data_IF_088617645096
#
_entry.id   IF_088617645096
#
_cell.length_a   1.000
_cell.length_b   1.000
_cell.length_c   1.000
_cell.angle_alpha   90.00
_cell.angle_beta   90.00
_cell.angle_gamma   90.00
#
_symmetry.space_group_name_H-M   'P 1'
#
loop_
_entity.id
_entity.type
_entity.pdbx_description
1 polymer ?
#
# COMPACT_ATOMS: atom_id res chain seq x y z
N UNK A 1 17.77 7.86 -4.32
CA UNK A 1 17.20 7.30 -2.93
C UNK A 1 15.48 7.46 -3.17
N UNK A 2 15.16 6.17 -2.50
CA UNK A 2 13.96 6.35 -2.45
C UNK A 2 12.99 6.71 -1.31
N UNK A 3 11.79 7.44 -1.57
CA UNK A 3 11.36 8.67 -0.60
C UNK A 3 10.22 8.01 0.30
N UNK A 4 9.71 7.18 -0.20
CA UNK A 4 8.50 6.42 0.28
C UNK A 4 8.79 5.88 1.91
N UNK A 5 9.70 5.63 2.13
CA UNK A 5 10.64 5.11 3.05
C UNK A 5 10.05 5.45 4.75
N UNK A 6 10.08 6.82 4.69
CA UNK A 6 9.83 7.83 6.00
C UNK A 6 8.21 7.52 5.95
N UNK A 7 7.43 7.68 5.06
CA UNK A 7 5.70 7.13 4.79
C UNK A 7 5.41 5.96 5.51
N UNK A 8 6.01 5.20 5.38
CA UNK A 8 5.99 3.53 5.61
C UNK A 8 6.27 3.36 6.98
N UNK A 9 7.27 4.16 7.54
CA UNK A 9 7.43 3.78 8.85
C UNK A 9 6.87 4.88 9.86
N UNK A 10 6.34 6.16 9.58
CA UNK A 10 5.29 6.43 9.88
C UNK A 10 3.92 6.01 10.27
N UNK A 11 3.72 5.18 9.02
CA UNK A 11 2.32 4.53 9.26
C UNK A 11 2.53 3.36 9.71
N UNK A 12 3.27 2.78 10.05
CA UNK A 12 3.00 1.12 10.75
C UNK A 12 3.45 1.92 11.95
N UNK A 13 4.27 2.91 12.61
CA UNK A 13 4.18 3.52 13.72
C UNK A 13 2.93 4.16 14.34
N UNK A 14 2.16 4.56 13.77
CA UNK A 14 0.61 4.96 13.93
C UNK A 14 0.00 4.13 14.05
N UNK A 15 0.07 2.76 13.73
CA UNK A 15 -1.08 1.92 13.64
C UNK A 15 -0.50 1.01 15.30
N UNK A 16 0.57 0.58 15.42
CA UNK A 16 1.10 0.12 16.76
C UNK A 16 0.64 1.09 17.91
N UNK A 17 0.87 2.53 17.70
CA UNK A 17 0.40 3.48 18.67
C UNK A 17 -1.10 3.52 18.95
N UNK A 18 -2.19 3.37 17.91
CA UNK A 18 -3.01 3.57 17.74
C UNK A 18 -4.15 2.57 18.81
N UNK A 19 -3.04 0.86 18.60
CA UNK A 19 -3.47 -0.36 19.12
C UNK A 19 -3.12 -0.32 20.72
N UNK A 20 -2.43 0.63 21.11
CA UNK A 20 -1.79 1.05 22.29
C UNK A 20 -0.55 -0.34 23.20
N UNK A 21 -0.81 -1.39 21.92
CA UNK A 21 0.15 -2.69 22.51
C UNK A 21 1.73 -1.92 22.22
N UNK A 22 2.34 -1.84 23.53
CA UNK A 22 4.05 -1.44 23.31
C UNK A 22 4.29 -0.02 22.52
N UNK A 23 2.94 0.91 22.80
CA UNK A 23 3.22 2.23 22.68
C UNK A 23 4.37 2.89 23.49
N UNK A 24 4.04 3.08 24.63
CA UNK A 24 4.91 3.47 25.38
C UNK A 24 6.82 2.71 25.32
N UNK A 25 7.04 2.07 24.95
CA UNK A 25 8.38 1.11 24.73
C UNK A 25 8.62 1.95 22.92
N UNK A 26 7.57 2.01 22.29
CA UNK A 26 7.77 2.17 20.52
C UNK A 26 8.06 3.61 20.64
N UNK A 27 7.57 4.53 21.65
CA UNK A 27 7.21 6.39 21.83
C UNK A 27 8.55 6.41 22.43
N UNK A 28 8.80 5.53 23.41
CA UNK A 28 10.26 6.10 23.77
C UNK A 28 11.61 5.58 23.01
N UNK A 29 11.74 4.73 22.36
CA UNK A 29 12.77 4.14 21.45
C UNK A 29 12.65 4.83 20.16
N UNK A 30 11.84 5.15 19.63
CA UNK A 30 11.76 5.69 18.21
C UNK A 30 11.20 7.04 18.29
N UNK A 31 10.92 8.00 19.03
CA UNK A 31 10.53 9.65 19.37
C UNK A 31 11.33 10.13 18.38
N UNK A 32 12.52 10.33 18.10
CA UNK A 32 13.56 10.75 17.80
C UNK A 32 13.81 9.95 16.19
N UNK A 33 13.50 9.63 16.04
CA UNK A 33 13.37 8.49 14.39
C UNK A 33 11.87 9.35 13.86
N UNK A 34 10.91 9.11 14.89
CA UNK A 34 9.57 9.51 13.82
C UNK A 34 9.97 10.78 14.00
N UNK A 35 10.33 11.90 14.74
CA UNK A 35 10.11 13.22 14.23
C UNK A 35 11.37 13.71 13.37
N UNK A 36 12.14 12.93 13.09
CA UNK A 36 12.95 12.95 12.12
C UNK A 36 12.44 12.52 10.51
N UNK A 37 11.57 11.36 10.46
CA UNK A 37 10.79 11.16 9.55
C UNK A 37 9.92 12.20 9.20
N UNK A 38 8.81 12.45 9.92
CA UNK A 38 7.93 13.28 9.29
C UNK A 38 8.68 14.44 9.11
N UNK A 39 9.61 15.23 9.52
CA UNK A 39 10.37 16.05 9.06
C UNK A 39 10.37 15.77 7.84
N UNK A 40 11.29 14.70 7.62
CA UNK A 40 11.97 14.96 6.11
C UNK A 40 10.65 14.97 5.24
N UNK A 41 9.09 14.10 5.45
CA UNK A 41 8.62 14.08 4.99
C UNK A 41 7.67 15.37 4.30
N UNK A 42 7.80 16.48 5.40
CA UNK A 42 7.53 17.53 5.35
C UNK A 42 8.05 18.28 4.54
N UNK A 43 9.60 18.27 4.51
CA UNK A 43 10.62 18.74 3.44
C UNK A 43 10.50 18.67 2.20
N UNK A 44 10.41 17.19 1.73
CA UNK A 44 10.09 16.47 0.59
C UNK A 44 9.17 16.88 -0.25
N UNK A 45 8.06 17.48 0.48
CA UNK A 45 6.47 18.04 -0.07
C UNK A 45 6.34 19.85 -0.15
N UNK A 46 7.71 20.40 0.14
CA UNK A 46 7.77 21.44 0.42
C UNK A 46 8.18 22.29 -0.64
N UNK A 47 7.48 21.98 -1.88
CA UNK A 47 7.74 22.08 -3.47
C UNK A 47 6.44 23.03 -3.68
N UNK A 48 6.29 23.90 -4.99
CA UNK A 48 5.29 24.41 -5.44
C UNK A 48 3.71 23.33 -6.08
N UNK A 49 4.48 22.13 -5.96
CA UNK A 49 3.37 20.88 -6.42
C UNK A 49 2.63 20.48 -5.01
N UNK A 50 3.83 20.85 -4.47
CA UNK A 50 2.94 20.28 -2.61
C UNK A 50 3.52 18.33 -2.97
N UNK A 51 4.13 17.68 -3.92
CA UNK A 51 4.41 16.31 -4.38
C UNK A 51 5.79 16.07 -4.25
N UNK A 52 6.41 14.87 -3.43
CA UNK A 52 7.97 14.74 -4.36
C UNK A 52 8.37 14.64 -5.19
N UNK A 53 9.41 14.55 -5.38
CA UNK A 53 10.00 14.09 -6.88
C UNK A 53 9.88 13.21 -6.86
N UNK A 54 10.26 12.63 -8.18
CA UNK A 54 10.28 11.28 -8.55
C UNK A 54 11.29 10.55 -8.03
N UNK A 55 10.83 9.54 -7.96
CA UNK A 55 11.84 8.44 -6.92
C UNK A 55 11.29 7.08 -7.43
N UNK A 56 12.18 5.93 -7.40
CA UNK A 56 11.75 4.62 -7.57
C UNK A 56 11.13 4.67 -6.53
N UNK A 57 9.97 3.41 -6.74
CA UNK A 57 8.85 2.88 -6.01
C UNK A 57 9.67 1.40 -5.55
N UNK A 58 8.08 0.61 -4.80
CA UNK A 58 8.20 -0.95 -4.55
C UNK A 58 8.41 -1.36 -5.81
N UNK A 59 8.47 -1.12 -7.59
CA UNK A 59 9.05 -1.81 -8.83
C UNK A 59 10.74 -1.74 -8.62
N UNK A 60 10.90 -0.73 -8.01
CA UNK A 60 12.95 -0.88 -7.85
C UNK A 60 12.80 -0.21 -9.52
N UNK A 61 12.70 0.40 -10.45
CA UNK A 61 12.67 0.83 -11.43
C UNK A 61 13.33 2.18 -11.48
N UNK A 62 14.12 2.83 -12.50
CA UNK A 62 14.34 4.31 -12.34
C UNK A 62 12.95 5.02 -12.77
N UNK A 63 12.73 6.26 -12.04
CA UNK A 63 11.68 6.57 -12.52
C UNK A 63 11.46 7.94 -13.05
N UNK A 64 11.06 9.04 -14.16
CA UNK A 64 11.13 9.97 -14.21
C UNK A 64 9.92 11.19 -13.89
N UNK A 65 8.62 10.44 -13.97
CA UNK A 65 7.60 10.76 -13.28
C UNK A 65 7.66 10.16 -12.20
N UNK A 66 6.43 10.99 -11.28
CA UNK A 66 6.06 10.86 -9.68
C UNK A 66 4.96 9.66 -9.98
N UNK A 67 5.82 8.51 -9.07
CA UNK A 67 4.11 7.36 -9.18
C UNK A 67 3.47 7.56 -8.21
N UNK A 68 2.22 6.89 -7.69
CA UNK A 68 1.57 6.27 -6.81
C UNK A 68 2.19 5.80 -5.76
N UNK A 69 3.04 4.97 -5.99
CA UNK A 69 3.36 4.43 -5.38
C UNK A 69 4.33 4.99 -4.36
N UNK A 70 5.00 6.18 -4.61
CA UNK A 70 5.73 7.30 -3.67
C UNK A 70 4.99 8.08 -3.69
N UNK A 71 3.47 8.62 -3.92
CA UNK A 71 2.74 10.14 -3.48
C UNK A 71 2.28 9.46 -2.38
N UNK A 72 1.49 8.32 -2.74
CA UNK A 72 0.58 7.38 -1.75
C UNK A 72 1.41 7.51 0.07
N UNK A 73 2.30 6.33 0.13
CA UNK A 73 3.14 6.38 1.24
C UNK A 73 3.25 7.65 1.81
N UNK A 74 4.04 8.80 1.40
CA UNK A 74 4.31 9.86 1.87
C UNK A 74 3.28 11.01 2.39
N UNK A 75 1.88 10.34 1.93
CA UNK A 75 0.86 11.38 2.11
C UNK A 75 0.14 10.34 3.56
N UNK A 76 0.30 9.13 3.69
CA UNK A 76 -0.18 8.80 4.72
C UNK A 76 0.88 8.70 5.75
N UNK A 77 2.12 8.69 5.67
CA UNK A 77 2.93 8.78 6.62
C UNK A 77 2.88 10.51 7.31
N UNK A 78 2.33 11.29 6.68
CA UNK A 78 1.84 12.54 7.05
C UNK A 78 1.04 12.46 7.89
N UNK A 79 -0.24 11.80 7.55
CA UNK A 79 -1.42 11.84 8.13
C UNK A 79 -1.17 11.21 9.15
N UNK A 80 -0.56 9.83 9.24
CA UNK A 80 -0.48 9.24 11.00
C UNK A 80 0.78 10.34 12.17
N UNK A 81 1.50 11.14 11.29
CA UNK A 81 2.26 11.79 11.94
C UNK A 81 1.50 12.85 12.96
N UNK A 82 0.39 13.56 11.83
CA UNK A 82 -0.37 14.25 12.42
C UNK A 82 -1.84 14.06 13.56
N UNK A 83 -1.89 12.92 13.12
CA UNK A 83 -2.91 11.74 14.21
C UNK A 83 -2.56 11.45 14.92
N UNK A 84 -1.26 10.29 15.14
CA UNK A 84 -1.35 9.66 16.00
C UNK A 84 0.40 9.67 16.67
N UNK A 85 1.23 10.27 16.21
CA UNK A 85 2.53 10.29 16.56
C UNK A 85 2.62 11.70 17.53
N UNK A 86 2.02 12.66 17.49
CA UNK A 86 1.80 13.86 18.46
C UNK A 86 2.74 14.54 18.04
N UNK A 87 3.93 14.88 16.65
CA UNK A 87 4.78 15.55 16.67
C UNK A 87 4.31 16.84 16.93
N UNK A 88 5.23 17.36 17.47
CA UNK A 88 4.68 19.00 17.86
C UNK A 88 4.26 19.95 16.85
N UNK A 89 3.67 20.72 16.85
CA UNK A 89 3.17 22.05 15.72
C UNK A 89 2.79 21.88 14.84
N UNK A 90 1.77 20.85 14.87
CA UNK A 90 0.90 20.46 13.86
C UNK A 90 1.16 20.49 12.49
N UNK A 91 2.56 21.00 12.08
CA UNK A 91 2.76 21.04 10.95
C UNK A 91 2.45 19.80 9.67
N UNK A 92 3.09 19.11 10.73
CA UNK A 92 2.60 17.59 9.40
C UNK A 92 0.97 17.31 9.38
N UNK A 93 0.01 17.44 9.98
CA UNK A 93 -1.40 17.58 9.79
C UNK A 93 -1.70 18.54 8.80
N UNK A 94 -1.21 19.92 8.68
CA UNK A 94 -1.00 20.84 7.78
C UNK A 94 -0.98 20.41 6.30
N UNK A 95 0.35 20.28 6.65
CA UNK A 95 1.22 19.30 4.98
C UNK A 95 0.33 18.64 4.44
N UNK A 96 -0.11 16.96 5.53
CA UNK A 96 -1.17 15.90 5.10
C UNK A 96 -2.53 16.34 4.21
N UNK A 97 -2.94 17.90 5.12
CA UNK A 97 -4.30 18.08 4.03
C UNK A 97 -3.77 18.88 3.28
N UNK A 98 -2.84 19.41 2.79
CA UNK A 98 -2.27 20.31 1.19
C UNK A 98 -2.24 19.09 0.14
N UNK A 99 -1.00 17.90 1.12
CA UNK A 99 -0.45 16.74 0.00
C UNK A 99 -1.75 15.94 -0.62
N UNK A 100 -2.49 16.37 0.09
CA UNK A 100 -3.93 15.04 0.01
C UNK A 100 -4.42 16.14 -1.13
N UNK A 101 -4.52 17.07 -1.31
CA UNK A 101 -5.20 17.79 -2.21
C UNK A 101 -4.67 18.09 -3.66
N UNK A 102 -3.35 17.75 -3.48
CA UNK A 102 -2.19 17.62 -4.61
C UNK A 102 -2.06 16.41 -4.97
N UNK A 103 -2.32 14.80 -4.33
CA UNK A 103 -2.29 13.57 -4.71
C UNK A 103 -3.79 13.91 -5.59
N UNK A 104 -5.04 14.03 -5.38
CA UNK A 104 -5.93 14.23 -6.12
C UNK A 104 -6.04 14.60 -7.48
N UNK A 105 -5.52 15.94 -7.07
CA UNK A 105 -4.89 16.62 -8.50
C UNK A 105 -4.49 15.88 -9.58
N UNK A 106 -3.21 15.19 -9.26
CA UNK A 106 -2.38 14.41 -9.97
C UNK A 106 -2.93 13.25 -10.34
N UNK A 107 -3.55 12.82 -9.47
CA UNK A 107 -3.90 11.36 -10.24
C UNK A 107 -5.19 10.93 -9.90
N UNK A 108 -6.36 11.30 -9.45
CA UNK A 108 -7.76 11.61 -10.18
C UNK A 108 -8.14 12.16 -11.97
N UNK A 109 -8.91 11.37 -12.43
CA UNK A 109 -9.82 10.51 -11.94
C UNK A 109 -9.68 9.13 -12.25
N UNK A 110 -8.24 9.24 -12.87
CA UNK A 110 -8.21 7.52 -13.40
C UNK A 110 -7.14 7.12 -12.62
N UNK A 111 -6.11 7.50 -11.65
CA UNK A 111 -5.73 6.99 -10.63
C UNK A 111 -4.55 5.99 -11.39
N UNK A 112 -3.83 6.55 -12.03
CA UNK A 112 -2.77 5.58 -12.80
C UNK A 112 -1.64 5.40 -11.69
N UNK A 113 -0.69 4.97 -12.64
CA UNK A 113 0.61 4.63 -11.50
C UNK A 113 1.53 5.80 -11.88
N UNK A 114 1.21 6.77 -13.09
CA UNK A 114 1.82 8.08 -12.96
C UNK A 114 1.30 9.21 -13.32
N UNK A 115 1.22 10.22 -12.65
CA UNK A 115 0.47 11.68 -12.85
C UNK A 115 0.12 11.24 -13.88
N UNK A 116 -1.27 11.45 -14.32
CA UNK A 116 -2.60 12.15 -15.22
C UNK A 116 -2.27 10.64 -16.18
N UNK A 117 -1.65 9.50 -15.98
CA UNK A 117 -2.34 8.50 -16.86
C UNK A 117 -3.24 7.40 -15.96
N UNK A 118 -3.72 6.55 -16.98
CA UNK A 118 -4.47 5.68 -16.53
C UNK A 118 -4.10 4.54 -16.58
N UNK A 119 -2.72 3.96 -16.49
CA UNK A 119 -1.97 2.84 -16.64
C UNK A 119 -2.36 2.26 -14.82
N UNK A 120 -3.15 1.49 -13.92
CA UNK A 120 -3.32 1.18 -12.79
C UNK A 120 -2.52 0.02 -12.70
N UNK A 121 -1.81 0.49 -10.97
CA UNK A 121 -1.17 -0.51 -10.87
C UNK A 121 -1.53 -0.62 -8.99
N UNK A 122 -0.65 -1.75 -8.31
CA UNK A 122 -1.46 -1.81 -6.91
C UNK A 122 -1.40 -1.04 -6.03
N UNK A 123 -0.71 0.46 -6.19
CA UNK A 123 -0.58 1.20 -5.24
C UNK A 123 -2.07 2.05 -5.16
N UNK A 124 -3.07 2.13 -6.06
CA UNK A 124 -4.21 2.24 -6.04
C UNK A 124 -4.87 1.55 -4.63
N UNK A 125 -4.82 0.68 -4.21
CA UNK A 125 -4.84 0.15 -2.82
C UNK A 125 -4.43 1.28 -1.73
N UNK A 126 -3.69 1.92 -1.80
CA UNK A 126 -2.95 2.59 -0.79
C UNK A 126 -3.86 4.22 -1.01
N UNK A 127 -4.55 4.39 -1.65
CA UNK A 127 -5.52 5.09 -1.55
C UNK A 127 -7.20 5.84 -1.00
N UNK A 128 -7.14 4.52 -0.16
CA UNK A 128 -8.32 4.19 0.64
C UNK A 128 -7.93 3.46 1.17
N UNK A 129 -9.22 3.08 2.13
CA UNK A 129 -9.23 1.97 2.99
C UNK A 129 -8.71 0.25 3.22
N UNK A 130 -7.49 -0.13 4.09
CA UNK A 130 -7.36 0.39 5.60
C UNK A 130 -6.35 1.80 5.56
N UNK A 131 -5.28 1.96 4.09
CA UNK A 131 -4.39 3.05 4.45
C UNK A 131 -4.53 4.30 5.10
N UNK A 132 -5.67 4.75 4.17
CA UNK A 132 -6.22 6.16 4.45
C UNK A 132 -7.77 6.26 4.24
N UNK A 133 -8.20 7.49 4.95
CA UNK A 133 -10.14 7.70 4.21
C UNK A 133 -9.74 7.99 2.45
N UNK A 134 -10.72 7.16 2.27
CA UNK A 134 -10.91 7.27 0.76
C UNK A 134 -10.53 8.72 0.11
N UNK A 135 -10.04 8.60 -0.91
CA UNK A 135 -10.05 9.49 -1.80
C UNK A 135 -10.77 9.94 -2.96
N UNK A 136 -11.15 11.03 -3.34
CA UNK A 136 -12.03 11.19 -4.75
C UNK A 136 -12.14 10.33 -5.72
N UNK A 137 -13.27 9.40 -5.81
CA UNK A 137 -13.22 8.47 -7.19
C UNK A 137 -11.88 7.38 -7.06
N UNK A 138 -11.26 7.44 -6.07
CA UNK A 138 -10.18 5.91 -5.77
C UNK A 138 -10.76 4.60 -5.58
N UNK A 139 -12.10 4.85 -5.20
CA UNK A 139 -13.22 3.45 -5.31
C UNK A 139 -13.43 3.08 -6.50
N UNK A 140 -14.06 3.54 -7.36
CA UNK A 140 -14.24 3.38 -8.94
C UNK A 140 -12.66 2.73 -9.46
N UNK A 141 -12.04 3.76 -9.92
CA UNK A 141 -10.70 3.48 -10.07
C UNK A 141 -10.32 1.52 -9.38
N UNK A 142 -9.87 1.34 -8.34
CA UNK A 142 -9.69 0.36 -7.19
C UNK A 142 -10.48 -1.04 -8.17
N UNK A 143 -12.37 -0.62 -8.50
CA UNK A 143 -13.07 -1.51 -8.56
C UNK A 143 -12.26 -2.43 -9.89
N UNK A 144 -11.78 -1.62 -10.84
CA UNK A 144 -11.27 -2.11 -12.12
C UNK A 144 -9.61 -2.80 -12.19
N UNK A 145 -9.56 -2.25 -10.85
CA UNK A 145 -7.85 -2.72 -10.49
C UNK A 145 -7.54 -4.60 -10.48
N UNK A 146 -7.73 -5.29 -9.83
CA UNK A 146 -7.96 -7.05 -10.13
C UNK A 146 -7.97 -7.47 -11.32
N UNK A 147 -9.10 -6.84 -12.15
CA UNK A 147 -9.34 -7.59 -13.74
C UNK A 147 -8.19 -7.04 -14.79
N UNK A 148 -7.74 -5.91 -14.82
CA UNK A 148 -6.40 -5.20 -15.50
C UNK A 148 -5.14 -5.67 -15.34
N UNK A 149 -5.06 -5.78 -13.93
CA UNK A 149 -3.54 -6.64 -13.63
C UNK A 149 -3.56 -8.06 -13.81
N UNK A 150 -4.93 -8.68 -14.04
CA UNK A 150 -4.89 -9.86 -13.35
C UNK A 150 -3.53 -10.50 -14.23
N UNK A 151 -3.22 -12.34 -13.89
CA UNK A 151 -1.61 -12.60 -14.96
C UNK A 151 -2.73 -13.88 -15.33
N UNK A 152 -1.87 -14.74 -15.98
CA UNK A 152 -2.32 -16.57 -16.17
C UNK A 152 -2.74 -17.20 -15.22
N UNK A 153 -1.83 -16.73 -14.16
CA UNK A 153 -2.08 -17.83 -13.15
C UNK A 153 -3.07 -17.30 -11.63
N UNK A 154 -3.93 -16.83 -12.40
CA UNK A 154 -4.83 -16.08 -11.24
C UNK A 154 -4.57 -15.12 -10.49
N UNK A 155 -3.82 -14.40 -10.04
CA UNK A 155 -3.06 -13.30 -8.84
C UNK A 155 -2.84 -12.22 -9.90
N UNK A 156 -2.17 -10.85 -9.36
CA UNK A 156 -2.19 -9.90 -10.23
C UNK A 156 -0.48 -9.63 -10.45
N UNK A 157 0.25 -8.68 -11.44
CA UNK A 157 1.05 -7.95 -11.36
C UNK A 157 1.19 -6.82 -10.65
N UNK A 158 2.19 -6.39 -10.37
CA UNK A 158 2.60 -4.81 -9.82
C UNK A 158 1.72 -3.69 -10.26
N UNK A 159 1.05 -3.58 -11.70
CA UNK A 159 0.19 -2.94 -12.83
C UNK A 159 0.07 -3.57 -13.73
N UNK A 160 -0.87 -2.89 -14.68
CA UNK A 160 -1.50 -3.65 -15.56
C UNK A 160 -0.84 -3.47 -16.68
N UNK A 161 0.85 -2.75 -16.93
CA UNK A 161 1.81 -2.12 -17.87
C UNK A 161 2.43 -3.20 -17.28
N UNK A 162 3.07 -3.84 -16.41
CA UNK A 162 4.35 -4.75 -15.66
C UNK A 162 4.30 -5.73 -17.28
N UNK A 163 5.83 -6.56 -16.92
CA UNK A 163 5.85 -7.33 -18.33
C UNK A 163 4.68 -8.05 -17.89
N UNK A 164 4.61 -8.48 -19.58
CA UNK A 164 3.90 -9.75 -19.88
C UNK A 164 4.20 -11.07 -20.19
N UNK A 165 4.60 -11.20 -18.74
CA UNK A 165 5.40 -12.94 -18.70
C UNK A 165 4.44 -14.30 -18.26
N UNK A 166 3.15 -13.86 -17.57
CA UNK A 166 1.86 -14.40 -17.09
C UNK A 166 2.67 -14.47 -15.27
N UNK A 167 3.83 -13.80 -15.16
CA UNK A 167 3.89 -13.91 -13.42
C UNK A 167 2.98 -13.28 -12.57
N UNK A 168 2.23 -13.84 -11.72
CA UNK A 168 1.27 -13.59 -10.60
C UNK A 168 2.83 -12.78 -9.07
N UNK A 169 1.86 -11.66 -9.12
CA UNK A 169 2.80 -11.29 -7.54
C UNK A 169 2.11 -11.49 -6.25
N UNK A 170 1.99 -12.20 -5.22
CA UNK A 170 1.56 -12.50 -4.11
C UNK A 170 1.78 -11.14 -3.44
N UNK A 171 2.64 -10.16 -3.10
CA UNK A 171 2.15 -9.08 -2.18
C UNK A 171 1.59 -8.27 -2.44
N UNK A 172 1.71 -7.74 -3.69
CA UNK A 172 0.66 -7.24 -4.79
C UNK A 172 -1.06 -7.30 -4.77
N UNK A 173 -1.11 -9.07 -4.75
CA UNK A 173 -2.38 -9.60 -4.45
C UNK A 173 -2.86 -9.52 -2.77
N UNK A 174 -1.63 -9.94 -1.99
CA UNK A 174 -2.24 -9.26 -0.55
C UNK A 174 -2.49 -8.40 -0.30
N UNK A 175 -2.30 -7.22 -1.12
CA UNK A 175 -2.60 -6.12 -0.59
C UNK A 175 -3.97 -5.59 -0.76
N UNK A 176 -4.46 -6.33 -2.16
CA UNK A 176 -5.48 -6.12 -3.08
C UNK A 176 -6.75 -7.09 -2.19
N UNK A 177 -5.87 -7.45 -1.48
CA UNK A 177 -6.80 -8.36 -0.55
C UNK A 177 -7.70 -7.57 0.50
N UNK A 178 -6.52 -7.31 0.91
CA UNK A 178 -6.59 -6.43 2.74
C UNK A 178 -7.28 -5.19 1.91
N UNK A 179 -6.60 -4.32 1.05
CA UNK A 179 -7.93 -3.27 0.61
C UNK A 179 -9.62 -3.57 0.42
N UNK A 180 -9.63 -4.65 -0.18
CA UNK A 180 -11.24 -5.74 -0.55
C UNK A 180 -11.83 -5.82 0.84
N UNK A 181 -11.25 -6.49 2.12
CA UNK A 181 -11.78 -6.83 3.41
C UNK A 181 -12.44 -5.30 3.73
N UNK A 182 -11.20 -4.27 3.67
CA UNK A 182 -11.45 -3.05 4.09
C UNK A 182 -12.34 -1.85 4.09
N UNK A 183 -12.43 -2.54 2.72
CA UNK A 183 -13.40 -1.84 1.83
C UNK A 183 -14.96 -2.31 1.55
N UNK A 184 -15.26 -3.41 2.85
CA UNK A 184 -16.58 -4.57 2.10
C UNK A 184 -16.30 -5.11 1.12
N UNK A 185 -15.89 -5.32 0.11
CA UNK A 185 -15.66 -6.55 -0.85
C UNK A 185 -15.18 -7.85 -0.53
N UNK A 186 -16.13 -8.83 0.14
CA UNK A 186 -15.61 -9.98 0.78
C UNK A 186 -14.97 -11.18 -0.37
N UNK A 187 -16.11 -11.51 -1.67
CA UNK A 187 -16.32 -11.60 -2.45
C UNK A 187 -14.70 -11.67 -3.23
N UNK A 188 -14.19 -10.18 -3.46
CA UNK A 188 -12.94 -10.06 -4.11
C UNK A 188 -11.78 -10.57 -3.39
N UNK A 189 -12.32 -10.02 -1.84
CA UNK A 189 -10.92 -10.28 -0.83
C UNK A 189 -10.86 -12.19 -0.77
N UNK A 190 -11.93 -13.02 -0.56
CA UNK A 190 -12.36 -14.46 -0.34
C UNK A 190 -11.69 -14.90 -1.98
N UNK A 191 -11.81 -14.31 -2.86
CA UNK A 191 -11.08 -15.00 -3.72
C UNK A 191 -9.78 -14.85 -3.94
N UNK A 192 -9.02 -13.77 -3.30
CA UNK A 192 -7.44 -13.19 -3.52
C UNK A 192 -6.76 -13.91 -2.63
N UNK A 193 -6.89 -13.84 -1.22
CA UNK A 193 -6.88 -14.62 -0.45
C UNK A 193 -6.69 -16.54 -0.63
N UNK A 194 -7.81 -16.76 -0.85
CA UNK A 194 -8.00 -18.11 -1.49
C UNK A 194 -6.89 -18.53 -2.30
N UNK A 195 -6.64 -17.95 -3.45
CA UNK A 195 -5.81 -17.61 -4.25
C UNK A 195 -3.97 -18.15 -3.75
N UNK A 196 -3.82 -17.38 -2.68
CA UNK A 196 -2.68 -16.70 -2.10
C UNK A 196 -2.47 -18.13 -1.15
N UNK A 197 -3.64 -19.10 -0.42
CA UNK A 197 -3.79 -20.15 0.16
C UNK A 197 -3.14 -21.48 -0.90
N UNK A 198 -4.07 -21.46 -2.50
CA UNK A 198 -3.65 -21.92 -3.05
C UNK A 198 -2.26 -22.45 -4.04
N UNK A 199 -1.59 -21.64 -3.31
CA UNK A 199 -0.16 -21.06 -4.19
C UNK A 199 0.97 -21.22 -3.08
N UNK A 200 0.84 -21.71 -2.29
CA UNK A 200 2.18 -21.95 -0.98
C UNK A 200 3.14 -23.01 -1.62
N UNK A 201 4.33 -22.62 -0.96
CA UNK A 201 5.42 -24.09 -1.23
C UNK A 201 4.71 -25.16 -0.54
N UNK A 202 5.95 -26.30 -0.99
CA UNK A 202 5.43 -27.38 -0.53
C UNK A 202 5.61 -27.56 1.34
N UNK A 203 5.99 -26.45 1.79
CA UNK A 203 6.30 -26.48 3.64
C UNK A 203 5.43 -25.71 3.64
N UNK A 204 4.98 -24.93 2.80
CA UNK A 204 3.37 -23.76 3.28
C UNK A 204 3.60 -22.62 3.19
N UNK A 205 4.49 -22.26 2.84
CA UNK A 205 5.69 -20.74 3.02
C UNK A 205 4.61 -20.14 1.91
N UNK A 206 4.02 -18.63 2.31
CA UNK A 206 3.78 -17.78 1.06
C UNK A 206 5.29 -17.37 0.14
N UNK A 207 5.55 -17.75 -1.26
CA UNK A 207 6.43 -17.24 -2.22
C UNK A 207 6.32 -15.33 -2.53
N UNK A 208 7.07 -15.29 -3.02
CA UNK A 208 7.04 -13.90 -3.86
C UNK A 208 6.15 -13.54 -4.67
N UNK A 209 6.43 -14.99 -5.51
CA UNK A 209 5.72 -14.76 -7.13
C UNK A 209 5.72 -16.77 -7.18
N UNK A 210 4.20 -16.38 -8.47
CA UNK A 210 3.59 -17.90 -8.75
C UNK A 210 4.14 -17.84 -10.47
N UNK A 211 4.78 -18.17 -10.68
CA UNK A 211 5.17 -18.62 -12.63
C UNK A 211 3.69 -18.81 -12.93
N UNK A 212 3.76 -18.32 -14.56
CA UNK A 212 2.76 -18.14 -15.42
C UNK A 212 2.30 -20.28 -15.34
N UNK A 213 2.84 -20.95 -14.75
CA UNK A 213 2.46 -22.73 -15.09
C UNK A 213 1.49 -22.60 -13.39
N UNK A 214 1.84 -21.77 -13.05
CA UNK A 214 1.14 -22.07 -11.16
C UNK A 214 2.16 -22.10 -9.93
N UNK A 215 3.39 -22.45 -10.67
CA UNK A 215 4.33 -22.88 -9.41
C UNK A 215 4.68 -21.81 -8.76
N UNK A 216 5.21 -22.09 -6.89
CA UNK A 216 5.55 -21.06 -6.64
C UNK A 216 7.15 -20.10 -6.79
N UNK A 217 7.40 -19.00 -6.82
CA UNK A 217 8.95 -18.93 -7.49
C UNK A 217 9.19 -17.65 -6.57
N UNK A 218 10.86 -17.23 -6.30
CA UNK A 218 11.32 -16.28 -5.86
C UNK A 218 11.52 -16.52 -4.31
N UNK A 219 11.90 -15.82 -3.51
CA UNK A 219 11.83 -16.44 -2.19
C UNK A 219 10.59 -16.32 -0.88
N UNK A 220 10.67 -17.73 -0.31
CA UNK A 220 9.82 -18.04 0.83
C UNK A 220 10.23 -17.97 1.94
N UNK A 221 9.37 -17.64 3.37
CA UNK A 221 8.18 -16.78 2.45
C UNK A 221 8.84 -15.46 2.35
N UNK A 222 7.82 -14.99 2.04
CA UNK A 222 7.93 -13.20 1.88
C UNK A 222 7.20 -12.82 2.81
N UNK A 223 7.71 -12.09 3.65
CA UNK A 223 7.35 -11.36 5.00
C UNK A 223 6.19 -10.07 4.64
N UNK A 224 6.65 -9.21 3.70
CA UNK A 224 5.96 -8.64 3.38
C UNK A 224 4.34 -9.23 2.86
N UNK A 225 4.30 -10.41 2.40
CA UNK A 225 2.76 -11.33 1.65
C UNK A 225 2.49 -11.48 3.11
N UNK A 226 3.23 -11.91 3.63
CA UNK A 226 2.87 -12.47 4.88
C UNK A 226 2.08 -11.94 6.37
N UNK A 227 3.08 -10.85 5.93
CA UNK A 227 2.04 -9.42 7.05
C UNK A 227 0.68 -8.77 6.35
N UNK A 228 0.69 -8.91 5.25
CA UNK A 228 -0.96 -8.53 4.61
C UNK A 228 -1.91 -9.29 4.54
N UNK A 229 -1.41 -10.82 4.28
CA UNK A 229 -2.06 -12.18 4.63
C UNK A 229 -2.95 -11.50 6.24
N UNK A 230 -1.80 -11.82 7.53
CA UNK A 230 -2.04 -11.73 8.80
C UNK A 230 -3.62 -10.50 8.98
N UNK A 231 -3.04 -9.66 8.04
CA UNK A 231 -3.56 -8.26 8.39
C UNK A 231 -5.08 -8.01 7.73
N UNK A 232 -4.87 -8.61 6.67
CA UNK A 232 -6.19 -8.98 5.79
C UNK A 232 -7.41 -10.01 6.93
N UNK A 233 -6.91 -11.27 7.21
CA UNK A 233 -7.39 -12.01 8.77
C UNK A 233 -8.01 -10.98 9.43
N UNK A 234 -6.87 -10.70 10.24
CA UNK A 234 -7.54 -9.61 11.50
C UNK A 234 -8.88 -9.29 11.32
N UNK A 235 -8.34 -7.88 9.86
CA UNK A 235 -9.81 -6.97 9.54
C UNK A 235 -11.17 -8.11 9.40
N UNK A 236 -11.36 -9.03 8.66
CA UNK A 236 -12.50 -9.53 8.35
C UNK A 236 -12.83 -10.21 9.71
N UNK A 237 -12.09 -10.42 10.77
CA UNK A 237 -12.42 -10.40 12.08
C UNK A 237 -13.19 -12.60 12.47
N UNK A 238 -13.39 -12.41 13.32
CA UNK A 238 -14.14 -14.41 13.91
C UNK A 238 -15.20 -13.94 13.45
N UNK A 239 -15.36 -14.80 12.69
CA UNK A 239 -16.97 -15.32 12.16
C UNK A 239 -17.30 -14.54 10.37
N UNK A 240 -16.52 -14.22 9.78
CA UNK A 240 -17.24 -14.04 8.33
C UNK A 240 -16.99 -15.63 7.97
N UNK A 241 -18.43 -16.09 7.48
CA UNK A 241 -18.73 -16.76 6.65
C UNK A 241 -17.75 -17.60 5.67
N UNK A 242 -17.08 -18.23 5.69
CA UNK A 242 -15.56 -18.10 4.57
C UNK A 242 -17.51 -19.38 3.74
N UNK A 243 -17.71 -19.24 2.00
CA UNK A 243 -18.14 -20.25 1.56
C UNK A 243 -17.17 -21.34 1.62
N UNK A 244 -18.45 -22.35 1.71
CA UNK A 244 -17.59 -24.16 1.98
C UNK A 244 -17.24 -24.48 0.16
#
# INVERSE_FOLDING_TARGET
AQSDGAGWMLWAAGGVLADGTGADELGAVCEAALARAAENLVALTDTPSHLPAASPDYWEVAERTLTLGIAAPVLLGLEKAGLDIGIPGGLAAERAAVVRVAVERAFAPAWGRHMRDDDIDAAIALVGPPFTRELSGAREARADAVPRMRRRSGGVAPGASWRDDGVSWTPETALLAWSAVAQGRPREAGRLLEWLDSHRTALGALPEKVSADGAPAGPAPLAWTCALVVLAVLEEGPGADRPS
#
